data_IF_250679029148
#
_entry.id   IF_250679029148
#
_cell.length_a   1.000
_cell.length_b   1.000
_cell.length_c   1.000
_cell.angle_alpha   90.00
_cell.angle_beta   90.00
_cell.angle_gamma   90.00
#
_symmetry.space_group_name_H-M   'P 1'
#
loop_
_entity.id
_entity.type
_entity.pdbx_description
1 polymer ?
#
# COMPACT_ATOMS: atom_id res chain seq x y z
N UNK A 1 -5.89 12.89 5.63
CA UNK A 1 -4.96 11.87 7.19
C UNK A 1 -4.33 10.84 6.91
N UNK A 2 -2.90 10.74 6.72
CA UNK A 2 -2.29 9.74 7.06
C UNK A 2 -1.55 9.06 7.99
N UNK A 3 -2.09 7.24 8.19
CA UNK A 3 -1.77 6.59 8.91
C UNK A 3 0.08 6.41 9.11
N UNK A 4 0.38 6.48 9.90
CA UNK A 4 1.94 5.86 10.52
C UNK A 4 1.94 4.00 10.09
N UNK A 5 2.69 3.21 9.23
CA UNK A 5 2.91 1.83 8.76
C UNK A 5 2.45 1.30 10.33
N UNK A 6 2.65 1.52 11.51
CA UNK A 6 2.68 0.90 12.41
C UNK A 6 1.22 0.92 12.92
N UNK A 7 0.18 2.46 12.47
CA UNK A 7 -0.76 2.25 13.06
C UNK A 7 -1.88 1.61 12.15
N UNK A 8 -1.65 1.43 10.71
CA UNK A 8 -1.81 0.59 9.87
C UNK A 8 -2.27 -0.59 9.86
N UNK A 9 -0.99 -1.49 10.89
CA UNK A 9 -0.87 -2.33 11.08
C UNK A 9 -1.48 -2.80 12.16
N UNK A 10 -1.71 -2.25 12.94
CA UNK A 10 -2.63 -2.13 14.43
C UNK A 10 -4.01 -2.34 13.71
N UNK A 11 -4.50 -1.45 12.94
CA UNK A 11 -5.61 -1.51 12.65
C UNK A 11 -6.17 -2.65 11.57
N UNK A 12 -5.12 -3.54 11.08
CA UNK A 12 -5.09 -4.34 10.11
C UNK A 12 -5.30 -5.56 11.12
N UNK A 13 -4.45 -6.00 12.43
CA UNK A 13 -4.34 -6.89 12.86
C UNK A 13 -5.86 -7.17 13.82
N UNK A 14 -6.43 -5.98 14.40
CA UNK A 14 -7.91 -5.62 14.41
C UNK A 14 -8.68 -5.97 14.10
N UNK A 15 -9.25 -5.77 12.56
CA UNK A 15 -10.03 -5.87 11.91
C UNK A 15 -9.81 -7.19 11.03
N UNK A 16 -9.16 -8.00 10.41
CA UNK A 16 -8.55 -9.06 9.88
C UNK A 16 -7.77 -9.72 10.42
N UNK A 17 -6.69 -9.55 11.75
CA UNK A 17 -6.27 -10.34 12.56
C UNK A 17 -6.98 -11.39 13.75
N UNK A 18 -7.90 -10.95 13.64
CA UNK A 18 -9.07 -11.30 14.98
C UNK A 18 -8.00 -11.41 16.28
N UNK A 19 -7.29 -10.02 16.25
CA UNK A 19 -6.93 -10.02 18.08
C UNK A 19 -8.25 -8.53 18.55
N UNK A 20 -7.37 -8.71 19.63
CA UNK A 20 -8.42 -7.69 20.33
C UNK A 20 -7.47 -6.45 20.92
N UNK A 21 -8.36 -5.54 21.49
CA UNK A 21 -7.02 -4.01 21.48
C UNK A 21 -6.22 -4.27 22.54
N UNK A 22 -6.64 -5.38 23.32
CA UNK A 22 -5.70 -5.81 24.51
C UNK A 22 -4.49 -6.12 24.05
N UNK A 23 -4.08 -7.12 22.90
CA UNK A 23 -3.02 -6.97 22.17
C UNK A 23 -2.19 -6.00 21.41
N UNK A 24 -2.78 -5.51 21.45
CA UNK A 24 -2.13 -4.09 20.65
C UNK A 24 -1.39 -3.04 21.95
N UNK A 25 -0.18 -2.47 20.79
CA UNK A 25 0.29 -0.82 21.32
C UNK A 25 -0.71 -0.08 22.14
N UNK A 26 -0.82 0.53 22.94
CA UNK A 26 -2.34 1.82 23.81
C UNK A 26 -1.85 2.83 22.55
N UNK A 27 -0.25 2.98 22.72
CA UNK A 27 0.35 4.24 21.77
C UNK A 27 -0.58 4.15 20.35
N UNK A 28 -0.55 3.23 19.54
CA UNK A 28 -1.16 3.12 18.27
C UNK A 28 -2.87 3.02 18.77
N UNK A 29 -3.55 2.76 19.56
CA UNK A 29 -4.98 2.48 19.87
C UNK A 29 -5.01 4.06 20.00
N UNK A 30 -4.57 4.60 20.93
CA UNK A 30 -4.78 6.22 21.35
C UNK A 30 -4.61 7.20 20.00
N UNK A 31 -3.94 6.64 18.71
CA UNK A 31 -4.17 7.51 17.72
C UNK A 31 -5.14 7.56 16.75
N UNK A 32 -5.43 5.46 16.42
CA UNK A 32 -6.45 5.49 15.53
C UNK A 32 -7.93 5.82 16.25
N UNK A 33 -7.92 6.09 17.82
CA UNK A 33 -9.38 6.49 18.61
C UNK A 33 -9.06 8.21 18.61
N UNK A 34 -8.16 8.55 18.43
CA UNK A 34 -8.38 10.33 17.67
C UNK A 34 -8.58 10.41 16.75
N UNK A 35 -8.62 9.81 15.69
CA UNK A 35 -8.96 9.17 14.04
C UNK A 35 -10.13 9.03 14.24
N UNK A 36 -11.57 8.31 14.81
CA UNK A 36 -12.35 7.75 15.02
C UNK A 36 -12.15 6.33 14.71
N UNK A 37 -11.20 5.71 14.20
CA UNK A 37 -10.91 4.44 13.67
C UNK A 37 -11.08 3.50 14.72
N UNK A 38 -11.31 3.51 15.39
CA UNK A 38 -11.73 2.36 16.80
C UNK A 38 -12.29 3.39 17.67
N UNK A 39 -13.31 2.37 18.16
CA UNK A 39 -14.01 3.31 19.58
C UNK A 39 -13.38 3.53 20.95
N UNK A 40 -13.89 3.92 22.13
CA UNK A 40 -13.21 4.65 23.58
C UNK A 40 -12.64 3.17 24.06
N UNK A 41 -12.95 1.73 23.67
CA UNK A 41 -12.64 0.39 24.31
C UNK A 41 -11.55 -0.23 23.29
N UNK A 42 -11.03 0.33 22.06
CA UNK A 42 -10.57 0.21 20.93
C UNK A 42 -10.63 -0.91 19.98
N UNK A 43 -11.68 -1.01 19.63
CA UNK A 43 -12.67 -1.95 19.00
C UNK A 43 -12.52 -0.84 17.38
N UNK A 44 -12.45 -1.82 16.54
CA UNK A 44 -12.88 -1.33 15.06
C UNK A 44 -13.65 -0.50 14.85
N UNK A 45 -14.26 0.70 14.45
CA UNK A 45 -15.69 1.25 14.02
C UNK A 45 -15.72 1.15 12.84
N UNK A 46 -16.64 0.94 12.06
CA UNK A 46 -17.52 1.06 10.62
C UNK A 46 -16.42 1.64 9.88
N UNK A 47 -15.71 3.49 10.43
CA UNK A 47 -14.91 4.49 9.39
C UNK A 47 -13.61 3.82 9.38
N UNK A 48 -12.90 2.58 10.48
CA UNK A 48 -11.76 1.92 10.59
C UNK A 48 -11.82 0.96 9.76
N UNK A 49 -12.81 0.18 9.27
CA UNK A 49 -13.00 -0.84 8.53
C UNK A 49 -13.07 -0.26 7.44
N UNK A 50 -13.77 0.67 6.94
CA UNK A 50 -14.05 1.46 5.37
C UNK A 50 -12.81 1.91 4.87
N UNK A 51 -12.00 2.65 5.84
CA UNK A 51 -10.55 3.20 6.02
C UNK A 51 -9.72 1.56 5.36
N UNK A 52 -9.65 0.68 6.02
CA UNK A 52 -8.53 -0.27 5.48
C UNK A 52 -9.19 -0.87 4.20
N UNK A 53 -10.57 -0.99 3.97
CA UNK A 53 -10.97 -1.06 2.79
C UNK A 53 -10.55 -0.30 1.52
N UNK A 54 -10.64 1.21 1.38
CA UNK A 54 -10.10 1.99 0.78
C UNK A 54 -8.60 1.65 0.77
N UNK A 55 -7.62 1.19 1.47
CA UNK A 55 -6.14 1.11 1.39
C UNK A 55 -6.17 -0.24 0.91
N UNK A 56 -6.73 -1.24 0.98
CA UNK A 56 -6.70 -2.11 0.02
C UNK A 56 -6.98 -2.28 -1.41
N UNK A 57 -8.12 -0.74 -1.38
CA UNK A 57 -8.33 -1.19 -3.27
C UNK A 57 -7.70 -0.12 -3.74
N UNK A 58 -6.99 0.70 -3.44
CA UNK A 58 -6.08 1.69 -3.42
C UNK A 58 -4.54 0.73 -3.83
N UNK A 59 -4.23 0.01 -3.10
CA UNK A 59 -2.87 -1.26 -3.01
C UNK A 59 -3.21 -1.94 -4.78
N UNK A 60 -4.72 -2.38 -4.61
CA UNK A 60 -4.94 -3.64 -5.56
C UNK A 60 -4.86 -2.17 -6.87
N UNK A 61 -5.17 -1.31 -6.91
CA UNK A 61 -4.83 -0.38 -8.41
C UNK A 61 -4.06 -0.51 -8.68
N UNK A 62 -2.88 -0.29 -7.83
CA UNK A 62 -1.19 0.50 -7.97
C UNK A 62 -0.93 -0.98 -8.99
N UNK A 63 -1.02 -2.42 -7.95
CA UNK A 63 -0.87 -3.51 -8.43
C UNK A 63 -1.44 -3.99 -10.05
N UNK A 64 -2.47 -3.95 -10.00
CA UNK A 64 -3.07 -3.78 -11.41
C UNK A 64 -2.52 -3.23 -12.74
N UNK A 65 -2.05 -1.85 -11.92
CA UNK A 65 -1.57 -0.66 -13.31
C UNK A 65 -0.12 -1.26 -13.26
N UNK A 66 1.03 -1.87 -12.33
CA UNK A 66 2.03 -2.32 -12.27
C UNK A 66 2.21 -3.21 -13.16
N UNK A 67 1.05 -4.45 -13.17
CA UNK A 67 1.00 -5.20 -13.96
C UNK A 67 0.71 -5.03 -14.93
N UNK A 68 -0.10 -4.55 -15.68
CA UNK A 68 -0.74 -3.97 -17.07
C UNK A 68 0.70 -2.89 -17.57
N UNK A 69 1.47 -2.32 -16.57
CA UNK A 69 2.64 -1.75 -17.63
C UNK A 69 3.36 -3.06 -17.79
N UNK A 70 3.63 -3.81 -16.99
CA UNK A 70 4.97 -5.07 -17.40
C UNK A 70 4.28 -6.00 -18.32
N UNK A 71 3.14 -6.04 -19.19
CA UNK A 71 2.22 -6.84 -19.70
C UNK A 71 2.54 -6.10 -21.14
N UNK A 72 2.37 -4.71 -20.68
CA UNK A 72 2.69 -3.71 -22.15
C UNK A 72 4.31 -4.21 -22.72
N UNK A 73 5.17 -4.06 -21.72
CA UNK A 73 6.03 -4.39 -22.32
C UNK A 73 6.82 -5.68 -22.61
N UNK A 74 5.76 -6.31 -22.22
CA UNK A 74 6.41 -7.79 -22.85
C UNK A 74 5.52 -8.26 -24.11
N UNK A 75 4.86 -7.63 -24.13
CA UNK A 75 3.61 -7.86 -25.66
C UNK A 75 4.67 -6.97 -26.86
N UNK A 76 5.11 -5.68 -26.70
CA UNK A 76 5.94 -5.16 -27.30
C UNK A 76 7.31 -5.57 -27.69
N UNK A 77 7.77 -6.24 -28.61
CA UNK A 77 8.03 -7.09 -29.21
C UNK A 77 9.78 -6.44 -28.95
N UNK A 78 9.39 -4.90 -29.46
CA UNK A 78 10.77 -4.04 -29.76
C UNK A 78 11.16 -3.02 -28.47
N UNK A 79 10.26 -3.39 -27.57
CA UNK A 79 10.51 -2.93 -26.15
C UNK A 79 12.37 -3.14 -25.39
N UNK A 80 12.57 -4.58 -25.69
CA UNK A 80 14.20 -4.86 -25.31
C UNK A 80 15.03 -4.33 -26.36
N UNK A 81 15.03 -3.95 -27.64
CA UNK A 81 15.48 -3.41 -28.87
C UNK A 81 15.66 -2.16 -28.76
N UNK A 82 14.73 -1.39 -28.16
CA UNK A 82 14.83 0.33 -28.29
C UNK A 82 15.78 0.52 -26.89
N UNK A 83 15.46 -0.64 -25.69
CA UNK A 83 16.53 -0.34 -24.34
C UNK A 83 17.68 -0.49 -24.77
N UNK A 84 18.18 -1.17 -25.45
CA UNK A 84 19.26 -1.29 -26.10
C UNK A 84 20.21 -0.71 -26.78
N UNK A 85 19.41 -0.34 -27.73
CA UNK A 85 19.75 0.91 -28.40
C UNK A 85 19.79 2.30 -27.57
N UNK A 86 19.00 2.02 -27.18
CA UNK A 86 19.11 3.63 -26.06
C UNK A 86 20.28 3.41 -25.15
N UNK A 87 20.88 2.40 -24.54
CA UNK A 87 22.38 2.80 -24.14
C UNK A 87 23.71 2.01 -25.03
N UNK A 88 23.47 1.88 -25.95
CA UNK A 88 24.11 2.19 -26.50
C UNK A 88 24.66 3.74 -27.81
N UNK A 89 23.90 4.29 -27.40
CA UNK A 89 23.67 6.03 -27.94
C UNK A 89 23.96 6.65 -26.66
N UNK A 90 23.64 6.29 -25.28
CA UNK A 90 24.24 6.78 -24.28
C UNK A 90 25.67 6.37 -23.90
N UNK A 91 25.98 5.45 -24.25
CA UNK A 91 27.55 5.09 -24.33
C UNK A 91 28.69 5.92 -25.25
N UNK A 92 28.18 5.98 -26.49
CA UNK A 92 28.83 6.90 -27.75
C UNK A 92 29.05 8.61 -26.77
N UNK A 93 28.37 9.13 -26.05
CA UNK A 93 28.66 10.41 -25.47
C UNK A 93 29.41 10.66 -24.68
N UNK A 94 30.35 9.68 -24.05
CA UNK A 94 31.32 9.62 -23.14
C UNK A 94 32.79 9.45 -23.43
N UNK A 95 32.75 9.12 -24.87
CA UNK A 95 33.79 9.24 -25.67
C UNK A 95 34.31 9.95 -25.90
#
# INVERSE_FOLDING_TARGET
>A
MDLTPLQRVTLHRLVEGGQGPESQLRTALRWLRRYGLVDADGWPTDEGRAYLAALRRQRRRRMAQHQAAEWRRREDPLSGMRDASQRWKAGERDG
#
